data_IF_610811061049
#
_entry.id   IF_610811061049
#
_cell.length_a   1.000
_cell.length_b   1.000
_cell.length_c   1.000
_cell.angle_alpha   90.00
_cell.angle_beta   90.00
_cell.angle_gamma   90.00
#
_symmetry.space_group_name_H-M   'P 1'
#
loop_
_entity.id
_entity.type
_entity.pdbx_description
1 polymer ?
#
# COMPACT_ATOMS: atom_id res chain seq x y z
N UNK A 1 14.93 -8.30 17.85
CA UNK A 1 14.10 -9.02 16.33
C UNK A 1 14.20 -7.29 15.66
N UNK A 2 14.72 -7.32 14.40
CA UNK A 2 14.47 -6.07 13.99
C UNK A 2 13.18 -5.77 13.39
N UNK A 3 12.62 -4.29 14.05
CA UNK A 3 11.32 -4.20 13.21
C UNK A 3 11.60 -4.40 12.18
N UNK A 4 10.51 -4.74 11.04
CA UNK A 4 10.66 -4.94 9.65
C UNK A 4 9.54 -3.39 9.57
N UNK A 5 10.37 -1.90 9.55
CA UNK A 5 9.97 -1.10 9.18
C UNK A 5 8.81 -1.19 7.91
N UNK A 6 9.00 -2.05 7.30
CA UNK A 6 8.43 -2.07 5.85
C UNK A 6 7.35 -3.68 5.68
N UNK A 7 6.37 -3.59 5.27
CA UNK A 7 5.26 -4.43 5.51
C UNK A 7 5.08 -4.99 3.62
N UNK A 8 4.64 -5.83 3.33
CA UNK A 8 4.12 -5.57 1.76
C UNK A 8 2.92 -6.85 1.92
N UNK A 9 1.77 -6.19 1.64
CA UNK A 9 0.33 -6.95 1.63
C UNK A 9 0.41 -7.15 0.11
N UNK A 10 -0.45 -8.73 -0.59
CA UNK A 10 -0.70 -8.70 -1.80
C UNK A 10 -2.52 -9.08 -1.79
N UNK A 11 -2.70 -8.44 -2.62
CA UNK A 11 -4.74 -8.52 -2.69
C UNK A 11 -5.03 -8.80 -3.92
N UNK A 12 -5.66 -10.21 -3.74
CA UNK A 12 -6.32 -11.05 -4.94
C UNK A 12 -7.51 -10.78 -6.03
N UNK A 13 -7.36 -10.64 -7.05
CA UNK A 13 -8.82 -9.98 -8.27
C UNK A 13 -8.45 -9.05 -9.18
N UNK A 14 -9.69 -9.27 -9.45
CA UNK A 14 -9.75 -7.78 -10.63
C UNK A 14 -9.36 -6.80 -9.81
N UNK A 15 -8.31 -5.72 -11.21
CA UNK A 15 -8.09 -4.91 -10.76
C UNK A 15 -9.17 -3.63 -9.95
N UNK A 16 -10.82 -3.93 -9.74
CA UNK A 16 -11.70 -3.30 -9.21
C UNK A 16 -11.45 -3.94 -7.75
N UNK A 17 -11.66 -4.66 -7.37
CA UNK A 17 -11.95 -5.76 -6.32
C UNK A 17 -10.57 -5.84 -5.73
N UNK A 18 -9.14 -5.75 -5.96
CA UNK A 18 -8.34 -5.64 -5.74
C UNK A 18 -8.52 -4.16 -4.93
N UNK A 19 -8.33 -2.86 -5.73
CA UNK A 19 -8.30 -2.00 -5.17
C UNK A 19 -9.48 -1.40 -4.00
N UNK A 20 -10.76 -2.17 -3.97
CA UNK A 20 -11.63 -2.30 -2.98
C UNK A 20 -10.93 -2.73 -1.84
N UNK A 21 -10.38 -4.12 -1.58
CA UNK A 21 -9.87 -4.79 -0.67
C UNK A 21 -8.72 -3.85 -0.14
N UNK A 22 -8.14 -3.46 -0.91
CA UNK A 22 -6.96 -2.42 -0.30
C UNK A 22 -7.12 -0.94 0.39
N UNK A 23 -8.37 -0.51 0.15
CA UNK A 23 -9.43 0.42 0.72
C UNK A 23 -9.39 0.62 1.77
N UNK A 24 -10.82 -1.05 2.01
CA UNK A 24 -10.63 -1.38 3.38
C UNK A 24 -9.11 -1.67 4.28
N UNK A 25 -8.52 -2.10 3.97
CA UNK A 25 -7.34 -2.50 4.71
C UNK A 25 -6.84 -1.78 4.97
N UNK A 26 -6.01 -0.52 4.29
CA UNK A 26 -5.92 0.74 4.36
C UNK A 26 -6.26 1.65 5.42
N UNK A 27 -7.34 1.63 5.63
CA UNK A 27 -7.97 2.04 6.72
C UNK A 27 -7.21 1.31 7.75
N UNK A 28 -7.39 -0.10 8.45
CA UNK A 28 -6.41 -0.47 9.10
C UNK A 28 -5.45 -0.53 9.56
N UNK A 29 -4.50 -0.34 8.21
CA UNK A 29 -2.96 -0.06 8.55
C UNK A 29 -2.88 0.89 8.92
N UNK A 30 -3.96 2.21 8.62
CA UNK A 30 -3.32 3.19 9.39
C UNK A 30 -3.83 3.32 10.71
N UNK A 31 -4.40 3.26 11.35
CA UNK A 31 -4.61 3.12 12.60
C UNK A 31 -3.69 2.28 13.79
N UNK A 32 -2.79 1.41 12.77
CA UNK A 32 -1.48 0.61 13.28
C UNK A 32 -0.31 1.45 12.85
N UNK A 33 -0.16 3.07 12.19
CA UNK A 33 0.89 3.56 12.14
C UNK A 33 1.41 3.43 10.94
N UNK A 34 1.04 2.23 9.62
CA UNK A 34 1.33 1.76 8.82
C UNK A 34 0.70 2.69 7.45
N UNK A 35 1.32 3.20 6.34
CA UNK A 35 0.96 3.91 5.31
C UNK A 35 1.75 3.23 4.15
N UNK A 36 0.55 3.46 3.01
CA UNK A 36 1.36 2.82 1.78
C UNK A 36 2.11 3.62 1.04
N UNK A 37 3.59 3.12 0.77
CA UNK A 37 4.50 3.84 -0.09
C UNK A 37 4.46 3.46 -1.84
N UNK A 38 4.83 2.51 -1.82
CA UNK A 38 4.29 1.92 -3.33
C UNK A 38 3.08 0.59 -3.75
N UNK A 39 2.49 0.98 -4.83
CA UNK A 39 1.71 0.26 -5.34
C UNK A 39 1.56 -0.20 -6.15
N UNK A 40 1.56 -1.78 -6.74
CA UNK A 40 1.93 -2.18 -8.07
C UNK A 40 0.80 -3.38 -8.35
N UNK A 41 0.36 -3.21 -9.72
CA UNK A 41 -0.78 -4.18 -10.02
C UNK A 41 -0.06 -4.78 -11.09
N UNK A 42 -0.14 -5.98 -11.43
CA UNK A 42 0.11 -6.90 -11.91
C UNK A 42 -0.85 -7.96 -12.63
N UNK A 43 -1.56 -7.18 -14.04
CA UNK A 43 -2.69 -8.24 -14.19
C UNK A 43 -2.45 -9.56 -14.50
N UNK A 44 -3.47 -10.68 -14.25
CA UNK A 44 -3.35 -12.03 -14.37
C UNK A 44 -2.95 -12.38 -15.46
N UNK A 45 -1.65 -13.22 -15.60
CA UNK A 45 -1.52 -13.62 -17.08
C UNK A 45 -1.88 -15.44 -17.23
N UNK A 46 -2.22 -16.03 -18.68
CA UNK A 46 -2.28 -17.44 -18.54
C UNK A 46 -1.12 -17.83 -18.91
N UNK A 47 -0.76 -18.65 -18.36
CA UNK A 47 0.96 -19.61 -18.08
C UNK A 47 1.08 -20.13 -19.52
N UNK A 48 2.13 -19.83 -19.72
CA UNK A 48 2.71 -21.01 -20.99
C UNK A 48 2.11 -22.43 -21.69
N UNK A 49 1.75 -23.06 -20.63
CA UNK A 49 1.19 -24.38 -20.00
C UNK A 49 -0.41 -24.37 -20.25
N UNK A 50 -0.85 -23.08 -20.45
CA UNK A 50 -2.80 -23.11 -20.84
C UNK A 50 -2.26 -23.10 -22.34
N UNK A 51 -1.16 -21.86 -22.76
CA UNK A 51 -1.24 -22.08 -24.33
C UNK A 51 -1.37 -23.52 -24.99
N UNK A 52 -0.20 -24.17 -24.74
CA UNK A 52 -0.17 -25.52 -25.07
C UNK A 52 -1.08 -26.25 -25.03
N UNK A 53 -1.64 -26.66 -23.92
CA UNK A 53 -2.81 -27.28 -23.79
C UNK A 53 -4.01 -26.42 -25.09
N UNK A 54 -4.00 -25.67 -24.72
CA UNK A 54 -5.29 -25.21 -26.11
C UNK A 54 -4.69 -25.20 -27.42
N UNK A 55 -3.69 -25.28 -27.77
CA UNK A 55 -2.94 -25.86 -29.27
C UNK A 55 -3.55 -27.04 -28.82
N UNK A 56 -3.13 -28.18 -28.18
CA UNK A 56 -3.05 -29.18 -28.18
C UNK A 56 -4.93 -30.07 -28.57
N UNK A 57 -5.51 -29.24 -27.75
CA UNK A 57 -6.97 -29.17 -28.20
C UNK A 57 -7.66 -29.00 -29.35
N UNK A 58 -7.07 -27.96 -29.95
CA UNK A 58 -7.61 -27.44 -31.27
C UNK A 58 -7.47 -28.44 -32.31
N UNK A 59 -6.94 -29.75 -32.25
CA UNK A 59 -6.72 -30.56 -33.33
C UNK A 59 -8.71 -31.03 -32.86
N UNK A 60 -9.22 -31.06 -31.74
CA UNK A 60 -10.17 -32.08 -31.66
C UNK A 60 -11.65 -30.38 -31.93
N UNK A 61 -11.51 -29.46 -32.66
CA UNK A 61 -12.38 -28.32 -32.75
C UNK A 61 -12.95 -27.50 -31.73
N UNK A 62 -12.78 -28.30 -30.13
CA UNK A 62 -13.25 -28.15 -28.79
C UNK A 62 -11.83 -27.45 -28.18
N UNK A 63 -10.85 -27.15 -29.21
CA UNK A 63 -9.65 -26.22 -28.27
C UNK A 63 -9.83 -24.88 -28.75
N UNK A 64 -10.99 -24.78 -30.20
CA UNK A 64 -10.91 -23.48 -30.83
C UNK A 64 -11.39 -22.88 -29.41
N UNK A 65 -12.69 -22.94 -28.89
CA UNK A 65 -13.90 -22.43 -28.06
C UNK A 65 -13.36 -22.30 -26.82
N UNK A 66 -12.04 -23.24 -26.38
CA UNK A 66 -11.40 -22.76 -25.35
C UNK A 66 -10.51 -21.70 -25.39
N UNK A 67 -9.96 -21.68 -26.47
CA UNK A 67 -8.79 -20.43 -27.15
C UNK A 67 -9.50 -19.28 -27.20
N UNK A 68 -11.03 -18.90 -27.83
CA UNK A 68 -11.84 -17.64 -27.49
C UNK A 68 -12.02 -17.61 -26.57
N UNK A 69 -12.75 -18.74 -25.58
CA UNK A 69 -12.59 -18.13 -23.73
C UNK A 69 -11.47 -17.97 -23.36
N UNK A 70 -10.06 -17.86 -23.55
CA UNK A 70 -9.39 -17.27 -22.63
C UNK A 70 -8.58 -16.24 -23.18
N UNK A 71 -9.01 -15.54 -24.43
CA UNK A 71 -9.20 -15.24 -24.75
C UNK A 71 -10.08 -13.72 -24.57
N UNK A 72 -11.36 -13.61 -24.08
CA UNK A 72 -12.49 -12.95 -23.93
C UNK A 72 -11.63 -12.82 -22.54
N UNK A 73 -11.78 -13.85 -21.66
CA UNK A 73 -11.73 -14.01 -19.85
C UNK A 73 -9.96 -13.81 -19.34
N UNK A 74 -9.75 -12.89 -19.30
CA UNK A 74 -8.65 -12.57 -18.28
C UNK A 74 -8.47 -13.15 -17.04
N UNK A 75 -7.22 -13.68 -16.50
CA UNK A 75 -7.55 -14.27 -14.92
C UNK A 75 -7.56 -13.35 -14.35
N UNK A 76 -7.93 -13.06 -12.49
CA UNK A 76 -7.90 -12.34 -11.71
C UNK A 76 -5.91 -11.46 -11.52
N UNK A 77 -5.51 -10.68 -11.61
CA UNK A 77 -4.24 -9.81 -11.30
C UNK A 77 -4.37 -9.77 -9.74
N UNK A 78 -2.80 -9.80 -9.14
CA UNK A 78 -2.56 -9.26 -7.76
C UNK A 78 -1.96 -7.86 -7.95
N UNK A 79 -2.56 -7.25 -6.70
CA UNK A 79 -2.54 -5.78 -6.49
C UNK A 79 -1.53 -5.71 -5.00
N UNK A 80 0.38 -5.70 -5.40
CA UNK A 80 1.37 -5.56 -4.76
C UNK A 80 1.07 -4.06 -3.50
N UNK A 81 1.05 -4.00 -2.40
CA UNK A 81 1.44 -2.38 -1.98
C UNK A 81 2.47 -2.51 -0.57
N UNK A 82 3.18 -1.84 -0.30
CA UNK A 82 4.21 -1.79 -0.03
C UNK A 82 3.48 -0.71 1.43
N UNK A 83 4.13 -1.50 2.13
CA UNK A 83 3.15 -0.30 3.50
C UNK A 83 4.95 0.51 4.88
N UNK A 84 4.86 1.21 5.08
CA UNK A 84 6.34 0.99 5.79
C UNK A 84 5.23 1.93 6.92
N UNK A 85 5.95 1.84 8.30
CA UNK A 85 6.04 1.99 9.84
C UNK A 85 6.19 3.33 9.58
N UNK A 86 5.30 4.54 10.05
CA UNK A 86 5.75 5.83 10.71
C UNK A 86 5.51 5.96 12.13
N UNK A 87 6.26 5.71 12.58
CA UNK A 87 5.93 5.56 13.91
C UNK A 87 5.60 6.71 14.20
N UNK A 88 4.36 7.36 14.82
CA UNK A 88 3.95 8.62 14.69
C UNK A 88 4.99 9.93 14.90
N UNK A 89 4.85 10.78 13.64
CA UNK A 89 4.99 11.87 13.77
C UNK A 89 3.58 12.40 14.05
N UNK A 90 3.77 12.46 15.47
CA UNK A 90 2.46 13.16 16.24
C UNK A 90 2.71 14.47 15.48
N UNK A 91 1.89 15.12 14.93
CA UNK A 91 1.54 16.78 14.37
C UNK A 91 1.86 17.09 16.27
N UNK A 92 3.02 17.32 16.97
CA UNK A 92 3.61 18.10 17.84
C UNK A 92 3.30 19.69 17.83
N UNK A 93 1.57 19.59 18.29
CA UNK A 93 1.43 21.27 17.94
C UNK A 93 2.42 22.02 18.44
N UNK A 94 3.16 22.83 17.64
CA UNK A 94 4.22 23.61 17.71
C UNK A 94 3.42 25.23 18.32
N UNK A 95 4.83 25.75 19.31
CA UNK A 95 4.22 27.10 19.61
C UNK A 95 5.21 28.32 19.33
N UNK A 96 4.55 28.76 19.03
CA UNK A 96 6.28 30.55 18.94
C UNK A 96 6.61 31.52 19.94
N UNK A 97 7.77 30.96 20.52
CA UNK A 97 8.15 31.56 21.31
C UNK A 97 8.38 32.82 21.06
N UNK A 98 7.63 33.77 22.66
CA UNK A 98 6.93 35.19 22.82
C UNK A 98 8.71 36.06 22.74
N UNK A 99 9.78 35.37 23.25
CA UNK A 99 10.97 35.92 23.28
C UNK A 99 11.74 36.10 21.92
N UNK A 100 11.78 35.19 21.32
CA UNK A 100 12.73 34.88 20.00
C UNK A 100 11.82 34.47 18.19
N UNK A 101 10.76 34.41 18.89
CA UNK A 101 9.84 33.89 17.34
C UNK A 101 9.84 32.89 16.66
N UNK A 102 10.68 31.79 17.32
CA UNK A 102 11.06 30.42 16.75
C UNK A 102 9.93 29.39 17.17
N UNK A 103 9.95 28.91 16.50
CA UNK A 103 9.08 27.54 16.48
C UNK A 103 9.38 26.55 17.59
N UNK A 104 9.13 26.00 18.41
CA UNK A 104 9.40 25.47 19.86
C UNK A 104 7.35 24.62 19.76
N UNK A 105 7.94 23.19 19.75
CA UNK A 105 7.24 21.91 20.87
C UNK A 105 6.34 22.32 21.97
N UNK A 106 4.99 22.51 21.61
CA UNK A 106 4.11 22.80 22.55
C UNK A 106 4.17 22.43 24.16
N UNK A 107 4.81 21.18 24.38
CA UNK A 107 4.87 20.50 25.40
C UNK A 107 6.35 20.81 26.00
N UNK A 108 7.45 21.59 25.49
CA UNK A 108 8.42 22.16 26.15
C UNK A 108 7.94 23.45 26.72
N UNK A 109 8.33 23.11 27.80
CA UNK A 109 9.10 24.13 29.15
C UNK A 109 10.17 24.68 29.45
N UNK A 110 10.82 25.10 28.34
CA UNK A 110 12.01 25.98 28.03
C UNK A 110 12.04 25.80 26.52
N UNK A 111 12.45 27.10 26.00
CA UNK A 111 12.90 27.54 24.68
C UNK A 111 14.29 26.89 24.00
N UNK A 112 14.43 26.04 23.53
CA UNK A 112 15.81 25.56 22.82
C UNK A 112 16.92 26.85 22.39
N UNK A 113 16.25 27.49 21.59
CA UNK A 113 16.98 28.96 21.13
C UNK A 113 17.46 29.97 22.34
N UNK A 114 16.52 30.39 23.23
CA UNK A 114 16.95 31.40 23.89
C UNK A 114 16.65 31.01 25.28
N UNK A 115 16.05 29.86 25.90
CA UNK A 115 15.96 28.91 27.36
C UNK A 115 15.14 30.17 28.17
N UNK A 116 14.33 30.77 27.18
CA UNK A 116 12.42 31.34 27.92
C UNK A 116 12.00 30.19 28.87
N UNK A 117 11.65 29.71 29.87
CA UNK A 117 10.59 29.16 30.42
C UNK A 117 9.47 29.82 30.25
N UNK A 118 8.61 28.53 29.74
CA UNK A 118 7.14 28.71 29.48
C UNK A 118 6.44 28.31 30.92
N UNK A 119 6.43 29.03 31.71
CA UNK A 119 5.18 28.70 32.76
C UNK A 119 3.82 27.84 32.30
N UNK A 120 3.59 27.50 32.77
CA UNK A 120 2.31 26.44 32.39
C UNK A 120 0.90 27.05 32.54
#
# INVERSE_FOLDING_TARGET
MPLQETIVRIYNGNQRGAASAFKRDAKYMAKKGYYPVSQSYQPGSWGCFAFLVALALCFILIGIFVFIYMLIVKPGGTLSVTYEYRAGTTFEEEKLCPQCAEKVKKAAKICRYCTHQFEE
#
